data_IF_751488737785
#
_entry.id   IF_751488737785
#
_cell.length_a   1.000
_cell.length_b   1.000
_cell.length_c   1.000
_cell.angle_alpha   90.00
_cell.angle_beta   90.00
_cell.angle_gamma   90.00
#
_symmetry.space_group_name_H-M   'P 1'
#
loop_
_entity.id
_entity.type
_entity.pdbx_description
1 polymer ?
#
# COMPACT_ATOMS: atom_id res chain seq x y z
N UNK A 1 5.13 10.85 16.33
CA UNK A 1 5.52 12.73 16.05
C UNK A 1 4.70 13.36 15.06
N UNK A 2 4.62 14.45 15.42
CA UNK A 2 3.73 15.45 13.90
C UNK A 2 4.45 15.22 12.33
N UNK A 3 5.77 15.30 12.89
CA UNK A 3 6.75 14.95 11.73
C UNK A 3 6.70 13.73 10.59
N UNK A 4 6.75 13.18 11.50
CA UNK A 4 6.52 11.50 10.81
C UNK A 4 5.10 11.14 10.59
N UNK A 5 3.70 12.11 11.26
CA UNK A 5 2.84 11.74 10.61
C UNK A 5 2.12 12.75 9.29
N UNK A 6 2.90 13.66 9.18
CA UNK A 6 2.49 14.77 8.16
C UNK A 6 3.92 14.29 6.75
N UNK A 7 4.86 13.50 7.09
CA UNK A 7 5.47 12.62 6.24
C UNK A 7 4.60 11.35 5.73
N UNK A 8 4.53 10.73 6.06
CA UNK A 8 3.37 9.58 5.94
C UNK A 8 2.37 10.31 5.21
N UNK A 9 1.40 11.14 5.27
CA UNK A 9 0.28 11.52 5.18
C UNK A 9 0.67 12.12 3.92
N UNK A 10 1.61 13.18 3.33
CA UNK A 10 1.89 14.00 2.55
C UNK A 10 2.24 12.55 1.17
N UNK A 11 3.47 11.53 1.48
CA UNK A 11 3.75 10.61 0.67
C UNK A 11 3.15 9.54 0.22
N UNK A 12 1.96 9.48 1.50
CA UNK A 12 0.47 8.50 1.09
C UNK A 12 -0.03 8.77 0.25
N UNK A 13 -0.52 10.38 0.84
CA UNK A 13 -1.56 10.48 -0.20
C UNK A 13 -1.45 11.26 -1.87
N UNK A 14 0.18 11.31 -2.15
CA UNK A 14 0.78 11.59 -3.38
C UNK A 14 0.79 10.12 -4.11
N UNK A 15 1.19 9.16 -3.67
CA UNK A 15 0.87 7.66 -3.61
C UNK A 15 -0.33 7.14 -4.73
N UNK A 16 -1.19 7.17 -2.99
CA UNK A 16 -2.56 7.21 -3.45
C UNK A 16 -3.24 7.55 -4.53
N UNK A 17 -2.69 8.92 -5.04
CA UNK A 17 -3.10 9.74 -5.74
C UNK A 17 -2.71 9.32 -7.30
N UNK A 18 -1.35 8.42 -7.46
CA UNK A 18 -1.29 8.26 -8.85
C UNK A 18 -1.40 6.18 -8.79
N UNK A 19 -1.44 6.21 -7.82
CA UNK A 19 -1.92 4.61 -8.00
C UNK A 19 -3.13 4.50 -8.43
N UNK A 20 -4.48 5.57 -7.26
CA UNK A 20 -5.57 5.56 -7.76
C UNK A 20 -6.23 6.23 -9.68
N UNK A 21 -5.40 6.80 -10.11
CA UNK A 21 -4.96 7.31 -11.97
C UNK A 21 -5.16 5.75 -12.47
N UNK A 22 -4.29 4.43 -11.54
CA UNK A 22 -3.62 3.90 -12.15
C UNK A 22 -4.76 2.85 -12.46
N UNK A 23 -5.24 2.62 -11.25
CA UNK A 23 -6.73 1.17 -10.54
C UNK A 23 -7.92 1.60 -10.45
N UNK A 24 -8.69 2.80 -9.91
CA UNK A 24 -9.32 3.14 -8.82
C UNK A 24 -8.98 3.73 -7.88
N UNK A 25 -10.07 5.13 -7.71
CA UNK A 25 -10.14 5.73 -6.04
C UNK A 25 -10.42 4.64 -5.34
N UNK A 26 -11.47 4.16 -5.53
CA UNK A 26 -12.15 2.69 -4.74
C UNK A 26 -11.15 2.02 -4.56
N UNK A 27 -10.37 1.01 -5.85
CA UNK A 27 -9.66 0.12 -6.11
C UNK A 27 -8.24 0.52 -5.69
N UNK A 28 -7.68 1.49 -5.40
CA UNK A 28 -6.23 1.76 -4.81
C UNK A 28 -6.75 1.97 -3.01
N UNK A 29 -8.22 2.85 -2.39
CA UNK A 29 -7.99 2.55 -1.46
C UNK A 29 -8.63 1.08 -0.91
N UNK A 30 -8.86 0.68 -1.36
CA UNK A 30 -9.43 -0.94 -1.07
C UNK A 30 -8.09 -1.46 -0.78
N UNK A 31 -7.25 -1.50 -1.85
CA UNK A 31 -5.75 -2.17 -1.79
C UNK A 31 -4.62 -1.79 -0.51
N UNK A 32 -5.03 -0.35 -0.68
CA UNK A 32 -4.08 0.18 0.52
C UNK A 32 -4.41 0.30 2.27
N UNK A 33 -5.83 -0.32 2.27
CA UNK A 33 -6.65 -1.01 3.23
C UNK A 33 -6.04 -2.67 3.87
N UNK A 34 -6.13 -3.04 2.81
CA UNK A 34 -6.66 -4.98 2.84
C UNK A 34 -4.88 -5.11 2.42
N UNK A 35 -4.18 -4.96 1.88
CA UNK A 35 -2.92 -5.42 2.03
C UNK A 35 -1.60 -4.76 2.72
N UNK A 36 -2.20 -3.52 3.23
CA UNK A 36 -1.49 -2.64 4.42
C UNK A 36 -1.92 -3.67 5.64
N UNK A 37 -3.04 -3.69 5.59
CA UNK A 37 -3.59 -4.59 7.05
C UNK A 37 -2.97 -6.20 6.61
N UNK A 38 -2.97 -6.87 5.90
CA UNK A 38 -2.15 -8.29 5.72
C UNK A 38 -0.93 -7.84 5.91
N UNK A 39 0.11 -6.64 5.37
CA UNK A 39 1.56 -6.41 5.44
C UNK A 39 1.92 -6.33 7.18
N UNK A 40 0.67 -5.64 7.84
CA UNK A 40 0.89 -5.34 8.64
C UNK A 40 0.92 -6.59 10.15
N UNK A 41 -0.35 -7.34 9.88
CA UNK A 41 -0.15 -9.09 9.98
C UNK A 41 0.98 -9.55 9.78
N UNK A 42 1.19 -9.44 8.44
CA UNK A 42 2.53 -10.49 8.82
C UNK A 42 3.71 -10.09 9.33
N UNK A 43 3.90 -8.61 9.52
CA UNK A 43 4.72 -7.91 10.51
C UNK A 43 4.75 -8.87 12.35
N UNK A 44 3.50 -8.91 12.55
CA UNK A 44 3.38 -9.09 14.07
C UNK A 44 3.46 -10.81 14.19
N UNK A 45 3.44 -11.40 13.22
CA UNK A 45 3.78 -13.08 13.12
C UNK A 45 5.41 -13.32 13.12
N UNK A 46 6.03 -12.40 12.08
CA UNK A 46 7.47 -12.78 12.49
C UNK A 46 8.00 -12.31 13.46
N UNK A 47 7.50 -10.96 14.00
CA UNK A 47 8.43 -10.42 15.08
C UNK A 47 7.74 -10.56 16.44
N UNK A 48 8.34 -11.06 17.46
CA UNK A 48 7.92 -11.63 18.57
C UNK A 48 7.63 -10.81 19.75
N UNK A 49 8.74 -9.53 19.57
CA UNK A 49 8.73 -8.86 21.18
C UNK A 49 8.71 -7.16 20.50
N UNK A 50 7.36 -6.76 21.33
CA UNK A 50 7.19 -5.13 21.14
C UNK A 50 6.83 -4.39 19.88
N UNK A 51 5.78 -3.93 19.73
CA UNK A 51 5.08 -3.20 18.43
C UNK A 51 4.96 -1.63 19.35
N UNK A 52 4.82 -0.97 18.76
CA UNK A 52 4.15 0.59 19.39
C UNK A 52 3.45 1.40 18.98
N UNK A 53 3.55 1.05 17.47
CA UNK A 53 1.91 1.46 16.37
C UNK A 53 2.30 0.67 15.23
N UNK A 54 1.47 -0.32 14.31
CA UNK A 54 0.66 -0.76 13.05
C UNK A 54 0.68 0.55 12.32
N UNK A 55 1.33 0.57 11.29
CA UNK A 55 1.71 2.21 10.96
C UNK A 55 0.84 2.48 9.57
N UNK A 56 0.44 3.39 9.36
CA UNK A 56 -0.24 3.84 7.63
C UNK A 56 0.89 3.68 6.93
N UNK A 57 1.88 3.84 7.09
CA UNK A 57 3.06 3.76 6.67
C UNK A 57 3.83 2.69 5.66
N UNK A 58 2.98 1.46 6.76
CA UNK A 58 2.98 -0.04 5.80
C UNK A 58 2.49 0.09 4.57
N UNK A 59 0.93 0.83 4.46
CA UNK A 59 0.21 0.77 3.33
C UNK A 59 0.57 1.80 2.18
N UNK A 60 1.43 2.43 2.96
CA UNK A 60 2.60 3.77 1.63
C UNK A 60 3.03 2.41 1.20
N UNK A 61 3.85 1.53 1.77
CA UNK A 61 4.02 0.57 0.74
C UNK A 61 3.65 -0.28 0.13
N UNK A 62 3.01 -0.90 0.76
CA UNK A 62 1.98 -1.60 -0.03
C UNK A 62 1.37 -1.09 -1.58
N UNK A 63 1.47 0.26 -1.48
CA UNK A 63 0.54 1.10 -2.67
C UNK A 63 1.98 1.59 -3.60
N UNK A 64 3.00 1.56 -3.10
CA UNK A 64 4.47 1.79 -3.61
C UNK A 64 4.90 0.56 -4.79
N UNK A 65 4.83 -0.88 -3.48
CA UNK A 65 4.86 -2.56 -4.51
C UNK A 65 4.00 -2.57 -5.69
N UNK A 66 2.60 -1.83 -5.39
CA UNK A 66 1.59 -2.51 -6.64
C UNK A 66 1.68 -1.44 -7.37
N UNK A 67 2.12 -0.45 -7.69
CA UNK A 67 2.74 0.05 -8.39
C UNK A 67 3.93 -0.05 -9.47
N UNK A 68 4.87 -0.86 -8.82
CA UNK A 68 5.57 -1.43 -9.18
C UNK A 68 5.08 -2.85 -10.38
N UNK A 69 4.47 -4.16 -9.15
CA UNK A 69 3.54 -4.52 -9.86
C UNK A 69 2.56 -4.53 -10.65
N UNK A 70 2.11 -3.72 -10.90
CA UNK A 70 1.01 -3.19 -12.03
C UNK A 70 2.26 -2.92 -13.84
N UNK A 71 3.29 -2.45 -13.15
CA UNK A 71 4.78 -2.13 -14.14
C UNK A 71 4.91 -3.23 -14.48
N UNK A 72 5.33 -4.40 -13.90
CA UNK A 72 5.99 -5.83 -14.45
C UNK A 72 5.12 -6.19 -15.50
N UNK A 73 3.61 -6.12 -15.26
CA UNK A 73 2.44 -6.87 -16.34
C UNK A 73 2.32 -6.19 -17.70
N UNK A 74 2.55 -4.75 -17.82
CA UNK A 74 2.21 -3.91 -18.73
C UNK A 74 3.66 -4.05 -19.97
N UNK A 75 4.47 -5.07 -20.24
CA UNK A 75 5.22 -5.33 -21.15
C UNK A 75 6.28 -4.22 -21.05
N UNK A 76 6.19 -3.46 -19.71
CA UNK A 76 7.36 -2.69 -19.93
C UNK A 76 8.74 -3.25 -19.18
N UNK A 77 8.76 -4.84 -18.97
CA UNK A 77 9.69 -5.35 -17.69
C UNK A 77 10.05 -4.97 -17.08
N UNK A 78 10.91 -6.14 -16.36
CA UNK A 78 11.91 -5.52 -14.71
C UNK A 78 12.16 -4.00 -14.68
N UNK A 79 12.56 -3.36 -15.52
CA UNK A 79 13.34 -2.02 -15.45
C UNK A 79 12.14 -1.28 -15.32
N UNK A 80 10.95 -1.01 -15.76
CA UNK A 80 9.96 -0.04 -15.11
C UNK A 80 9.53 -0.25 -13.88
N UNK A 81 9.38 -2.09 -13.50
CA UNK A 81 9.29 -2.07 -11.92
C UNK A 81 10.20 -1.53 -10.92
N UNK A 82 11.80 -1.42 -11.31
CA UNK A 82 12.64 -0.32 -10.42
C UNK A 82 12.49 0.82 -10.29
N UNK A 83 11.51 1.75 -11.45
CA UNK A 83 11.39 2.81 -10.62
C UNK A 83 10.53 2.85 -8.91
N UNK A 84 9.47 2.25 -8.98
CA UNK A 84 9.15 2.39 -7.85
C UNK A 84 9.12 1.36 -6.97
N UNK A 85 9.96 0.32 -7.32
CA UNK A 85 10.80 -0.24 -6.04
C UNK A 85 11.65 0.29 -5.67
N UNK A 86 12.79 1.39 -6.37
CA UNK A 86 13.48 1.98 -5.81
C UNK A 86 13.35 3.29 -4.79
N UNK A 87 12.45 3.91 -5.28
CA UNK A 87 11.77 4.95 -4.69
C UNK A 87 11.12 4.20 -2.98
N UNK A 88 10.61 2.78 -3.21
CA UNK A 88 10.20 2.07 -1.89
C UNK A 88 11.74 1.63 -0.96
N UNK A 89 12.56 1.22 -1.75
CA UNK A 89 13.78 1.36 -1.23
C UNK A 89 14.42 2.00 -1.11
N UNK A 90 14.65 3.20 -1.41
CA UNK A 90 15.36 4.79 -0.74
C UNK A 90 14.72 4.87 0.09
N UNK A 91 12.93 5.44 0.07
CA UNK A 91 12.32 5.87 1.36
C UNK A 91 12.71 4.41 2.29
N UNK A 92 12.83 3.35 2.12
CA UNK A 92 12.88 2.68 3.39
C UNK A 92 14.24 2.63 3.89
N UNK A 93 15.15 2.61 2.83
CA UNK A 93 16.98 3.08 3.69
C UNK A 93 16.72 4.50 4.38
N UNK A 94 16.21 5.82 3.68
CA UNK A 94 16.02 7.05 5.34
C UNK A 94 15.67 6.53 6.12
N UNK A 95 14.32 5.85 6.16
CA UNK A 95 13.54 5.53 7.11
C UNK A 95 14.31 4.75 8.01
N UNK A 96 15.13 3.78 7.75
CA UNK A 96 15.64 2.80 8.94
C UNK A 96 17.21 3.23 9.38
N UNK A 97 17.73 4.62 8.43
CA UNK A 97 18.86 5.32 8.90
C UNK A 97 18.51 6.02 10.20
N UNK A 98 17.24 6.51 10.56
CA UNK A 98 16.91 7.33 11.54
C UNK A 98 16.62 6.71 12.69
N UNK A 99 16.57 5.58 13.56
CA UNK A 99 16.91 5.21 15.04
C UNK A 99 16.27 3.73 15.20
N UNK A 100 16.65 3.48 16.68
CA UNK A 100 16.46 2.20 17.23
C UNK A 100 15.23 1.33 17.36
N UNK A 101 14.03 1.79 16.40
CA UNK A 101 12.66 0.85 16.75
C UNK A 101 11.63 1.19 15.62
N UNK A 102 12.10 1.65 14.86
CA UNK A 102 11.71 2.44 13.02
C UNK A 102 11.43 0.30 12.39
N UNK A 103 9.69 0.35 12.48
CA UNK A 103 8.88 -1.31 11.81
C UNK A 103 9.40 -1.65 10.04
N UNK A 104 10.91 -1.44 10.25
CA UNK A 104 11.61 -2.01 8.72
C UNK A 104 10.78 -3.53 7.98
N UNK A 105 10.67 -4.25 9.09
CA UNK A 105 9.81 -5.44 9.00
C UNK A 105 8.51 -5.40 7.81
N UNK A 106 8.07 -4.13 8.71
CA UNK A 106 6.48 -4.04 8.26
C UNK A 106 6.23 -3.06 7.28
N UNK A 107 7.43 -2.41 6.49
CA UNK A 107 7.73 -1.64 5.81
C UNK A 107 7.92 -2.46 4.19
N UNK A 108 8.88 -3.35 4.36
CA UNK A 108 9.72 -4.60 3.49
C UNK A 108 8.43 -5.55 3.31
N UNK A 109 7.38 -5.89 4.59
CA UNK A 109 6.29 -6.56 4.16
C UNK A 109 5.32 -5.87 3.06
N UNK A 110 5.18 -4.70 3.78
CA UNK A 110 4.12 -3.64 2.36
C UNK A 110 4.75 -3.66 1.15
N UNK A 111 6.09 -3.77 0.90
CA UNK A 111 6.85 -3.86 -0.32
C UNK A 111 6.36 -5.14 -1.33
N UNK A 112 6.66 -6.18 -0.11
CA UNK A 112 6.47 -7.07 -0.52
C UNK A 112 5.53 -8.15 -1.17
N UNK A 113 4.10 -7.77 -0.72
CA UNK A 113 2.77 -7.75 -0.92
C UNK A 113 2.24 -7.32 -1.82
N UNK A 114 2.61 -6.27 -1.76
CA UNK A 114 2.47 -4.93 -2.83
C UNK A 114 2.27 -5.29 -4.74
N UNK A 115 3.59 -5.89 -4.61
CA UNK A 115 4.16 -6.27 -5.94
C UNK A 115 3.08 -7.36 -6.46
N UNK A 116 2.71 -8.40 -5.54
CA UNK A 116 1.79 -9.85 -6.25
C UNK A 116 0.39 -8.81 -6.35
N UNK A 117 0.03 -7.57 -5.06
CA UNK A 117 -1.36 -7.25 -5.37
C UNK A 117 -1.51 -6.29 -6.58
N UNK A 118 -0.57 -5.67 -6.89
CA UNK A 118 -0.32 -4.69 -8.26
C UNK A 118 -0.39 -5.72 -9.86
N UNK A 119 0.07 -7.02 -9.34
CA UNK A 119 0.20 -7.62 -10.77
C UNK A 119 -1.23 -8.60 -10.48
N UNK A 120 -2.06 -8.80 -9.65
CA UNK A 120 -3.39 -9.20 -9.40
C UNK A 120 -4.24 -8.42 -10.32
N UNK A 121 -4.44 -6.84 -9.69
CA UNK A 121 -5.12 -5.88 -9.96
C UNK A 121 -4.68 -5.89 -11.61
N UNK A 122 -3.64 -5.66 -12.04
CA UNK A 122 -3.70 -5.98 -13.45
C UNK A 122 -4.10 -6.73 -14.75
N UNK A 123 -4.02 -8.21 -13.87
CA UNK A 123 -4.52 -9.25 -14.51
C UNK A 123 -5.95 -9.52 -14.31
N UNK A 124 -6.75 -8.68 -13.64
CA UNK A 124 -7.92 -8.49 -13.32
C UNK A 124 -9.01 -7.46 -14.26
N UNK A 125 -7.48 -6.66 -14.51
CA UNK A 125 -7.78 -5.03 -15.32
C UNK A 125 -7.43 -4.85 -16.58
N UNK A 126 -8.05 -6.03 -17.72
CA UNK A 126 -7.47 -5.60 -19.23
C UNK A 126 -8.01 -5.43 -19.65
N UNK A 127 -8.58 -3.51 -19.00
CA UNK A 127 -8.50 -2.33 -19.99
C UNK A 127 -7.87 -1.47 -20.39
N UNK A 128 -7.97 -0.26 -21.11
CA UNK A 128 -6.60 0.51 -21.01
C UNK A 128 -6.88 1.75 -20.48
N UNK A 129 -5.60 2.40 -19.51
CA UNK A 129 -6.09 3.15 -18.91
C UNK A 129 -7.03 4.70 -19.42
N UNK A 130 -7.42 4.50 -20.21
CA UNK A 130 -8.50 5.66 -21.18
C UNK A 130 -9.47 5.31 -20.57
N UNK A 131 -10.22 3.75 -20.26
CA UNK A 131 -11.40 3.33 -19.88
C UNK A 131 -11.43 4.37 -18.88
N UNK A 132 -12.90 4.44 -18.75
CA UNK A 132 -13.91 5.02 -17.56
C UNK A 132 -13.69 3.64 -16.67
N UNK A 133 -13.40 4.51 -15.11
CA UNK A 133 -13.57 3.85 -14.14
C UNK A 133 -14.72 2.20 -14.41
N UNK A 134 -14.53 1.28 -13.41
CA UNK A 134 -15.48 0.23 -13.61
C UNK A 134 -17.14 1.17 -12.58
N UNK A 135 -18.08 0.27 -12.85
CA UNK A 135 -19.29 0.76 -11.89
C UNK A 135 -18.67 0.07 -10.81
N UNK A 136 -17.62 -0.61 -10.54
CA UNK A 136 -17.62 -1.22 -9.08
C UNK A 136 -17.11 -0.46 -7.95
N UNK A 137 -16.29 0.89 -8.38
CA UNK A 137 -15.49 1.70 -7.93
C UNK A 137 -16.40 2.20 -7.10
N UNK A 138 -17.20 2.68 -6.86
CA UNK A 138 -18.05 3.04 -5.06
C UNK A 138 -18.57 1.61 -4.67
N UNK A 139 -18.64 0.53 -5.00
CA UNK A 139 -18.91 -0.29 -3.87
C UNK A 139 -17.23 -0.58 -3.40
N UNK A 140 -15.98 -0.75 -3.91
CA UNK A 140 -14.98 -0.92 -3.44
C UNK A 140 -15.19 0.43 -2.82
N UNK A 141 -15.10 1.57 -2.81
CA UNK A 141 -15.16 2.20 -1.82
C UNK A 141 -16.14 2.78 -0.65
N UNK A 142 -16.97 1.98 -0.56
CA UNK A 142 -18.00 1.88 -0.02
C UNK A 142 -17.40 0.71 1.18
N UNK A 143 -17.05 -0.48 0.55
CA UNK A 143 -16.28 -1.48 1.19
C UNK A 143 -15.39 -1.17 2.23
N UNK A 144 -13.89 -0.68 1.51
CA UNK A 144 -13.20 0.51 2.60
C UNK A 144 -14.07 1.03 4.20
N UNK A 145 -14.90 1.89 3.78
CA UNK A 145 -15.36 2.74 4.97
C UNK A 145 -16.50 1.35 5.76
N UNK A 146 -17.35 0.34 5.39
CA UNK A 146 -17.61 -0.48 6.39
C UNK A 146 -16.43 -1.21 6.77
N UNK A 147 -15.21 -2.09 6.13
CA UNK A 147 -13.87 -2.23 6.88
C UNK A 147 -13.42 -1.88 7.46
N UNK A 148 -13.36 -0.13 7.60
CA UNK A 148 -12.98 0.65 8.67
C UNK A 148 -13.74 0.80 9.87
N UNK A 149 -15.08 1.14 9.56
CA UNK A 149 -16.11 1.09 10.72
C UNK A 149 -16.16 -0.08 11.55
N UNK A 150 -16.36 -1.62 10.35
CA UNK A 150 -16.52 -2.56 11.47
C UNK A 150 -15.23 -2.83 12.43
N UNK A 151 -14.09 -2.31 11.87
CA UNK A 151 -12.51 -2.85 12.92
C UNK A 151 -13.21 -1.82 13.57
N UNK A 152 -12.90 0.04 13.78
CA UNK A 152 -13.71 0.48 14.63
C UNK A 152 -14.19 -0.45 15.98
N UNK A 153 -15.62 -0.64 15.40
CA UNK A 153 -16.39 -1.34 16.22
C UNK A 153 -16.13 -2.18 17.49
N UNK A 154 -15.41 -3.22 16.55
CA UNK A 154 -14.99 -4.72 17.20
C UNK A 154 -13.84 -3.93 18.15
N UNK A 155 -12.95 -2.95 17.90
CA UNK A 155 -11.92 -2.67 18.83
C UNK A 155 -12.72 -1.79 19.87
N UNK A 156 -13.89 -1.14 19.70
CA UNK A 156 -14.57 -0.24 20.94
C UNK A 156 -14.93 -1.37 21.99
N UNK A 157 -14.59 -1.95 23.18
CA UNK A 157 -14.82 -2.54 24.06
C UNK A 157 -16.21 -2.34 24.93
#
# INVERSE_FOLDING_TARGET
DINHLLGNVTIGALVMYYLAQEIGGGAACLLAVVVGAAANLGNTLFQADYYQSLGFSTSVFAMIGAMAGLRLIRGRGLKAALGPLGAGLALLAMLGMGGRHTDVGAHAWGLALGVPAGVVCRLFRNRPLSAPWSDWQSLWGLSVLLIVAGAWYLAWP
#
